data_IF_470894052733
#
_entry.id   IF_470894052733
#
_cell.length_a   1.000
_cell.length_b   1.000
_cell.length_c   1.000
_cell.angle_alpha   90.00
_cell.angle_beta   90.00
_cell.angle_gamma   90.00
#
_symmetry.space_group_name_H-M   'P 1'
#
loop_
_entity.id
_entity.type
_entity.pdbx_description
1 polymer ?
#
# COMPACT_ATOMS: atom_id res chain seq x y z
N UNK A 1 5.96 -7.08 -12.91
CA UNK A 1 5.29 -5.90 -12.84
C UNK A 1 4.12 -6.13 -11.46
N UNK A 2 4.03 -5.34 -10.29
CA UNK A 2 2.67 -5.55 -9.42
C UNK A 2 2.24 -4.58 -9.78
N UNK A 3 0.85 -5.63 -9.91
CA UNK A 3 -0.57 -5.24 -10.37
C UNK A 3 -1.62 -5.07 -9.39
N UNK A 4 -3.03 -5.29 -9.42
CA UNK A 4 -3.99 -5.24 -8.14
C UNK A 4 -3.72 -6.28 -7.46
N UNK A 5 -3.64 -7.51 -8.06
CA UNK A 5 -3.90 -9.06 -7.15
C UNK A 5 -2.52 -9.15 -6.07
N UNK A 6 -1.52 -8.01 -6.46
CA UNK A 6 -0.18 -8.08 -6.21
C UNK A 6 -0.51 -6.95 -4.81
N UNK A 7 -0.84 -6.59 -5.25
CA UNK A 7 -0.94 -5.23 -3.68
C UNK A 7 -2.30 -6.02 -2.91
N UNK A 8 -3.23 -6.27 -3.38
CA UNK A 8 -4.26 -6.92 -2.52
C UNK A 8 -3.08 -8.20 -1.57
N UNK A 9 -2.69 -8.70 -2.60
CA UNK A 9 -2.14 -10.10 -1.40
C UNK A 9 -0.51 -9.59 -0.55
N UNK A 10 -0.90 -8.32 -0.83
CA UNK A 10 0.24 -7.71 0.16
C UNK A 10 0.21 -6.95 1.16
N UNK A 11 -0.94 -6.34 1.19
CA UNK A 11 -2.62 -5.73 1.97
C UNK A 11 -2.41 -6.52 2.64
N UNK A 12 -3.07 -7.54 2.74
CA UNK A 12 -3.39 -9.06 3.46
C UNK A 12 -2.37 -9.83 4.24
N UNK A 13 -0.77 -9.66 3.93
CA UNK A 13 0.37 -9.95 4.31
C UNK A 13 0.87 -8.58 5.55
N UNK A 14 0.81 -7.42 4.86
CA UNK A 14 1.09 -6.45 5.76
C UNK A 14 0.10 -6.20 7.32
N UNK A 15 -1.23 -6.57 6.91
CA UNK A 15 -2.45 -6.77 8.01
C UNK A 15 -2.27 -7.53 8.57
N UNK A 16 -1.95 -9.35 8.40
CA UNK A 16 -1.71 -10.00 9.30
C UNK A 16 0.03 -10.09 10.15
N UNK A 17 0.43 -9.08 9.58
CA UNK A 17 2.14 -9.23 9.59
C UNK A 17 1.83 -7.91 11.17
N UNK A 18 1.11 -6.98 10.91
CA UNK A 18 1.19 -5.66 11.68
C UNK A 18 -0.37 -5.43 12.45
N UNK A 19 -1.50 -5.49 11.93
CA UNK A 19 -2.92 -5.30 12.60
C UNK A 19 -3.04 -5.34 14.24
N UNK A 20 -3.10 -4.41 14.69
CA UNK A 20 -2.99 -4.12 16.73
C UNK A 20 -1.30 -4.16 16.99
N UNK A 21 -0.54 -3.67 15.97
CA UNK A 21 0.39 -4.30 16.32
C UNK A 21 1.49 -2.48 16.72
N UNK A 22 2.28 -2.34 17.45
CA UNK A 22 3.07 -0.73 17.77
C UNK A 22 4.14 -0.88 16.87
N UNK A 23 4.90 -0.63 15.64
CA UNK A 23 5.80 -0.52 14.51
C UNK A 23 6.85 0.65 15.36
N UNK A 24 8.06 0.01 14.97
CA UNK A 24 9.14 1.01 14.74
C UNK A 24 9.33 1.31 13.10
N UNK A 25 9.31 2.41 12.86
CA UNK A 25 10.04 2.68 11.38
C UNK A 25 10.81 3.95 11.05
N UNK A 26 11.73 3.10 10.04
CA UNK A 26 12.54 4.18 9.81
C UNK A 26 13.12 4.00 8.08
N UNK A 27 13.59 5.15 7.77
CA UNK A 27 13.83 5.09 6.45
C UNK A 27 15.40 5.35 6.26
N UNK A 28 15.80 3.80 6.09
CA UNK A 28 17.48 3.96 6.01
C UNK A 28 18.29 4.23 5.42
N UNK A 29 17.44 4.30 3.90
CA UNK A 29 17.75 5.34 2.59
C UNK A 29 17.65 6.74 2.65
N UNK A 30 17.18 7.17 3.99
CA UNK A 30 17.06 8.52 4.33
C UNK A 30 15.39 9.72 3.17
N UNK A 31 15.31 8.84 2.29
CA UNK A 31 14.21 9.42 1.07
C UNK A 31 13.08 9.70 1.77
N UNK A 32 12.32 9.20 2.68
CA UNK A 32 11.29 8.84 3.68
C UNK A 32 10.98 9.44 4.66
N UNK A 33 11.99 10.15 5.53
CA UNK A 33 12.63 10.18 7.10
C UNK A 33 11.37 10.91 7.28
N UNK A 34 11.00 11.96 7.01
CA UNK A 34 9.63 12.85 7.55
C UNK A 34 8.33 11.54 7.88
N UNK A 35 8.37 11.27 6.83
CA UNK A 35 7.46 9.90 6.41
C UNK A 35 7.15 9.02 7.38
N UNK A 36 8.64 8.30 7.59
CA UNK A 36 8.77 6.99 8.68
C UNK A 36 8.63 7.94 9.95
N UNK A 37 9.28 9.10 10.36
CA UNK A 37 8.82 9.51 11.57
C UNK A 37 7.05 9.81 12.11
N UNK A 38 6.77 9.99 11.28
CA UNK A 38 5.55 10.44 11.18
C UNK A 38 4.39 8.79 11.51
N UNK A 39 4.97 7.59 11.60
CA UNK A 39 4.45 6.30 11.71
C UNK A 39 5.20 5.72 12.88
N UNK A 40 6.42 6.28 12.98
CA UNK A 40 7.32 5.57 13.86
C UNK A 40 6.90 5.62 15.59
N UNK A 41 6.63 4.53 16.08
CA UNK A 41 5.69 4.24 17.44
C UNK A 41 3.86 4.37 17.29
N UNK A 42 3.81 4.31 16.21
CA UNK A 42 2.57 4.11 16.13
C UNK A 42 1.85 2.63 16.27
N UNK A 43 0.69 2.55 16.25
CA UNK A 43 -0.18 1.33 15.90
C UNK A 43 -0.76 0.88 14.62
N UNK A 44 -0.89 0.45 14.15
CA UNK A 44 -1.00 0.03 12.69
C UNK A 44 -2.19 -0.66 12.63
N UNK A 45 -3.65 0.30 12.38
CA UNK A 45 -4.69 -0.48 12.59
C UNK A 45 -5.09 -1.28 11.52
N UNK A 46 -4.97 -0.97 10.12
CA UNK A 46 -5.22 -2.25 9.18
C UNK A 46 -4.21 -1.88 8.09
N UNK A 47 -4.27 -2.67 6.43
CA UNK A 47 -3.58 -2.59 5.66
C UNK A 47 -5.07 -2.92 4.12
N UNK A 48 -4.65 -2.51 3.67
CA UNK A 48 -5.71 -2.60 2.24
C UNK A 48 -5.30 -1.87 0.85
N UNK A 49 -5.90 -2.55 -0.05
CA UNK A 49 -5.03 -2.06 -1.37
C UNK A 49 -6.59 -1.76 -2.56
N UNK A 50 -6.79 -0.51 -3.03
CA UNK A 50 -7.69 -0.53 -3.86
C UNK A 50 -6.84 -0.03 -5.24
N UNK A 51 -7.05 -1.07 -6.39
CA UNK A 51 -6.28 -1.50 -7.76
C UNK A 51 -4.81 -1.42 -7.32
N UNK A 52 -3.92 -0.56 -7.81
CA UNK A 52 -2.43 -0.45 -7.86
C UNK A 52 -1.65 0.14 -6.58
N UNK A 53 -2.72 0.86 -5.57
CA UNK A 53 -2.62 1.70 -4.53
C UNK A 53 -2.44 0.79 -3.35
N UNK A 54 -1.49 0.79 -2.43
CA UNK A 54 -1.69 0.23 -1.06
C UNK A 54 -1.54 1.60 -0.17
N UNK A 55 -2.41 0.81 0.49
CA UNK A 55 -3.13 1.54 2.16
C UNK A 55 -2.50 0.87 3.07
N UNK A 56 -1.79 1.87 4.21
CA UNK A 56 -1.35 1.49 5.74
C UNK A 56 -1.95 2.21 6.91
N UNK A 57 -3.35 1.91 6.94
CA UNK A 57 -3.38 2.59 8.59
C UNK A 57 -2.94 2.53 9.44
N UNK A 58 -2.88 3.83 10.21
CA UNK A 58 -1.86 3.80 11.56
C UNK A 58 -3.25 4.69 12.18
N UNK A 59 -2.71 4.42 13.71
CA UNK A 59 -3.52 4.99 15.04
C UNK A 59 -2.77 7.00 14.68
N UNK A 60 -3.92 8.32 14.32
CA UNK A 60 -4.09 9.33 14.94
C UNK A 60 -4.04 10.14 13.21
N UNK A 61 -5.44 9.02 12.18
CA UNK A 61 -5.66 9.32 11.02
C UNK A 61 -4.09 9.75 10.57
N UNK A 62 -3.20 8.70 10.31
CA UNK A 62 -2.17 8.59 9.33
C UNK A 62 -2.05 7.53 8.10
N UNK A 63 -2.03 7.89 7.45
CA UNK A 63 -2.25 6.39 6.16
C UNK A 63 -0.84 6.65 5.30
N UNK A 64 -0.69 5.78 5.34
CA UNK A 64 0.95 5.52 4.18
C UNK A 64 0.39 5.03 3.30
N UNK A 65 0.36 5.84 1.80
CA UNK A 65 0.06 5.18 0.60
C UNK A 65 1.47 4.78 0.02
N UNK A 66 1.47 3.67 -0.87
CA UNK A 66 2.42 3.40 -1.66
C UNK A 66 2.31 2.51 -2.82
N UNK A 67 2.68 3.32 -4.20
CA UNK A 67 2.53 2.90 -5.53
C UNK A 67 3.72 2.22 -5.65
N UNK A 68 3.69 1.05 -5.96
CA UNK A 68 5.47 0.59 -6.28
C UNK A 68 6.03 0.05 -7.41
N UNK A 69 4.74 1.12 -8.45
CA UNK A 69 5.28 1.08 -10.16
C UNK A 69 5.96 0.05 -10.58
N UNK A 70 6.71 -0.63 -11.60
CA UNK A 70 7.18 -1.49 -11.79
C UNK A 70 8.30 -2.42 -11.40
N UNK A 71 9.12 -1.57 -10.46
CA UNK A 71 9.83 -2.96 -10.07
C UNK A 71 10.15 -2.26 -8.18
N UNK A 72 9.16 -1.79 -7.72
CA UNK A 72 9.19 -2.14 -6.23
C UNK A 72 8.67 -3.07 -6.16
N UNK A 73 9.73 -2.97 -4.50
CA UNK A 73 9.00 -4.03 -3.92
C UNK A 73 8.89 -4.09 -2.44
N UNK A 74 7.81 -4.53 -1.90
CA UNK A 74 7.51 -4.49 -0.04
C UNK A 74 7.68 -5.59 0.89
N UNK A 75 8.71 -6.16 0.83
CA UNK A 75 8.79 -7.49 1.34
C UNK A 75 8.32 -7.83 3.13
N UNK A 76 7.82 -8.62 3.51
CA UNK A 76 7.33 -8.95 4.67
C UNK A 76 7.50 -10.32 5.04
N UNK A 77 8.77 -10.23 5.61
CA UNK A 77 9.45 -11.51 6.36
C UNK A 77 9.59 -11.47 7.73
N UNK A 78 9.65 -12.92 8.87
CA UNK A 78 9.53 -12.88 10.19
C UNK A 78 10.87 -12.62 10.89
N UNK A 79 11.25 -12.39 11.87
CA UNK A 79 12.09 -11.96 12.92
C UNK A 79 12.13 -13.21 13.91
N UNK A 80 13.55 -13.19 14.70
CA UNK A 80 13.35 -13.82 15.88
C UNK A 80 14.23 -13.03 16.70
N UNK A 81 14.21 -12.25 18.00
CA UNK A 81 15.18 -11.25 18.08
C UNK A 81 15.25 -10.03 17.41
N UNK A 82 16.06 -9.70 17.35
CA UNK A 82 16.17 -8.28 16.24
C UNK A 82 16.18 -8.81 14.66
N UNK A 83 15.08 -7.79 13.68
CA UNK A 83 15.49 -7.88 12.14
C UNK A 83 16.79 -7.85 11.71
N UNK A 84 17.30 -8.33 10.36
CA UNK A 84 18.81 -7.97 10.36
C UNK A 84 19.12 -6.67 9.61
N UNK A 85 20.15 -6.11 9.39
CA UNK A 85 20.37 -5.39 8.81
C UNK A 85 19.71 -4.86 7.58
N UNK A 86 19.42 -3.85 7.44
CA UNK A 86 19.02 -3.18 5.78
C UNK A 86 19.65 -3.69 4.90
N UNK A 87 19.43 -4.16 3.76
CA UNK A 87 20.25 -4.76 2.51
C UNK A 87 19.89 -3.75 1.35
N UNK A 88 20.63 -2.91 0.93
CA UNK A 88 20.28 -2.32 -0.22
C UNK A 88 19.17 -0.54 0.13
N UNK A 89 18.92 -0.61 -1.13
CA UNK A 89 18.07 0.97 -1.10
C UNK A 89 16.87 0.66 -0.05
N UNK A 90 16.75 0.53 1.00
CA UNK A 90 15.64 -0.05 1.52
C UNK A 90 14.95 1.88 2.02
N UNK A 91 13.86 2.38 1.68
CA UNK A 91 13.26 3.79 1.27
C UNK A 91 12.37 3.41 3.27
N UNK A 92 11.98 2.73 3.44
CA UNK A 92 10.82 2.83 4.14
C UNK A 92 11.22 0.81 5.37
N UNK A 93 11.38 1.34 6.37
CA UNK A 93 11.30 -0.29 7.15
C UNK A 93 10.32 -0.14 8.03
N UNK A 94 9.38 -1.15 8.39
CA UNK A 94 8.37 -1.46 9.42
C UNK A 94 8.78 -2.36 10.02
N UNK A 95 8.85 -2.55 11.77
CA UNK A 95 9.74 -3.26 12.57
C UNK A 95 8.23 -3.91 13.10
N UNK A 96 7.92 -4.60 13.50
CA UNK A 96 6.98 -5.33 14.56
C UNK A 96 7.64 -6.11 15.44
N UNK A 97 6.84 -7.17 16.39
CA UNK A 97 7.25 -7.65 17.41
C UNK A 97 7.60 -8.84 16.95
N UNK A 98 7.49 -9.40 15.84
CA UNK A 98 7.80 -11.28 15.25
C UNK A 98 7.91 -10.76 13.90
N UNK A 99 7.66 -9.94 13.23
CA UNK A 99 7.56 -9.23 11.49
C UNK A 99 8.56 -8.36 10.97
N UNK A 100 9.34 -8.02 10.12
CA UNK A 100 9.26 -6.65 9.23
C UNK A 100 9.13 -6.74 8.49
N UNK A 101 9.32 -5.30 7.58
CA UNK A 101 9.00 -5.52 6.26
C UNK A 101 9.85 -3.93 5.51
N UNK A 102 10.34 -4.52 4.82
CA UNK A 102 11.36 -3.02 3.59
C UNK A 102 10.66 -3.02 2.22
N UNK A 103 10.69 -1.49 2.33
CA UNK A 103 10.06 -0.76 0.84
C UNK A 103 11.51 -0.67 0.24
N UNK A 104 11.12 -1.13 -0.93
CA UNK A 104 12.49 -0.72 -2.01
C UNK A 104 12.10 -0.52 -3.52
N UNK A 105 12.14 0.87 -3.94
CA UNK A 105 12.17 1.28 -5.42
C UNK A 105 10.48 1.65 -5.89
N UNK A 106 9.64 1.54 -5.06
CA UNK A 106 8.91 2.34 -4.83
C UNK A 106 8.81 3.61 -5.64
N UNK A 107 7.81 4.15 -6.71
CA UNK A 107 7.32 5.10 -7.76
C UNK A 107 6.92 6.62 -6.67
N UNK A 108 5.84 5.73 -5.69
CA UNK A 108 5.35 6.72 -4.65
C UNK A 108 5.18 6.11 -3.38
N UNK A 109 5.30 7.25 -2.38
CA UNK A 109 5.54 6.74 -0.89
C UNK A 109 5.44 8.12 -0.01
N UNK A 110 4.49 8.03 0.67
CA UNK A 110 3.88 9.34 0.82
C UNK A 110 2.84 8.83 2.50
N UNK A 111 3.05 10.25 3.18
CA UNK A 111 2.05 10.05 4.25
C UNK A 111 0.51 10.86 3.50
N UNK A 112 -0.48 10.62 4.03
CA UNK A 112 -1.80 11.16 3.65
C UNK A 112 -2.98 11.06 4.42
N UNK A 113 -4.04 11.56 4.44
CA UNK A 113 -4.87 11.66 5.37
C UNK A 113 -6.10 10.48 5.03
N UNK A 114 -6.64 9.97 5.94
CA UNK A 114 -8.18 9.34 5.28
C UNK A 114 -9.04 9.88 4.56
N UNK A 115 -9.41 11.22 4.74
CA UNK A 115 -9.60 11.66 3.16
C UNK A 115 -9.13 11.69 2.01
N UNK A 116 -7.86 11.88 2.01
CA UNK A 116 -6.84 11.82 0.58
C UNK A 116 -7.01 10.63 0.04
N UNK A 117 -7.47 9.46 0.95
CA UNK A 117 -7.51 8.00 0.61
C UNK A 117 -8.94 7.85 -0.49
N UNK A 118 -10.11 8.36 -0.05
CA UNK A 118 -11.35 8.82 -0.23
C UNK A 118 -11.37 9.30 -1.50
N UNK A 119 -10.25 10.56 -1.69
CA UNK A 119 -10.19 11.26 -3.31
C UNK A 119 -9.43 10.33 -4.13
N UNK A 120 -8.71 9.77 -3.69
CA UNK A 120 -7.76 8.92 -4.50
C UNK A 120 -8.72 7.49 -4.87
N UNK A 121 -9.29 7.07 -3.98
CA UNK A 121 -10.31 5.97 -4.36
C UNK A 121 -11.38 6.05 -5.35
N UNK A 122 -11.36 7.54 -5.32
CA UNK A 122 -13.01 8.04 -6.49
C UNK A 122 -12.19 8.35 -7.85
N UNK A 123 -11.07 8.61 -8.05
CA UNK A 123 -10.69 9.11 -9.19
C UNK A 123 -9.99 7.52 -9.97
N UNK A 124 -10.08 6.41 -9.24
CA UNK A 124 -9.80 5.09 -9.33
C UNK A 124 -11.11 4.46 -10.18
N UNK A 125 -11.08 3.39 -11.30
CA UNK A 125 -12.54 2.65 -11.54
C UNK A 125 -12.73 1.70 -10.46
N UNK A 126 -13.88 1.00 -10.66
CA UNK A 126 -14.10 -0.36 -9.49
C UNK A 126 -13.00 -0.99 -9.50
N UNK A 127 -12.50 -1.45 -8.60
CA UNK A 127 -11.53 -2.86 -8.13
C UNK A 127 -12.82 -3.95 -8.28
N UNK A 128 -12.07 -4.54 -9.23
CA UNK A 128 -12.84 -6.12 -9.19
C UNK A 128 -12.56 -7.16 -8.07
N UNK A 129 -11.72 -7.04 -7.53
CA UNK A 129 -11.15 -7.68 -6.20
C UNK A 129 -11.79 -6.80 -5.02
N UNK A 130 -12.37 -6.11 -4.84
CA UNK A 130 -13.65 -5.49 -4.08
C UNK A 130 -14.91 -5.41 -4.48
N UNK A 131 -16.08 -6.32 -5.00
CA UNK A 131 -17.24 -6.72 -5.74
C UNK A 131 -17.78 -6.86 -4.29
N UNK A 132 -18.91 -6.05 -4.49
CA UNK A 132 -19.92 -5.75 -2.87
C UNK A 132 -19.36 -5.10 -2.04
N UNK A 133 -18.24 -4.13 -2.00
CA UNK A 133 -18.06 -3.11 -1.29
C UNK A 133 -18.81 -1.85 -1.40
N UNK A 134 -19.17 -0.89 -0.57
CA UNK A 134 -19.90 0.19 -1.03
C UNK A 134 -19.04 0.79 -1.96
N UNK A 135 -19.60 1.50 -2.78
CA UNK A 135 -18.75 2.65 -3.79
C UNK A 135 -18.16 1.88 -5.16
N UNK A 136 -17.69 0.50 -4.91
CA UNK A 136 -17.18 -0.01 -5.96
C UNK A 136 -18.06 -1.11 -7.01
N UNK A 137 -19.20 -0.50 -7.65
CA UNK A 137 -19.96 -1.24 -8.35
C UNK A 137 -19.55 -1.26 -9.77
N UNK A 138 -19.75 -2.69 -10.47
CA UNK A 138 -18.95 -2.72 -11.85
C UNK A 138 -19.56 -2.48 -12.68
N UNK A 139 -20.75 -2.10 -12.70
CA UNK A 139 -21.97 -1.03 -13.53
C UNK A 139 -21.14 0.33 -14.34
N UNK A 140 -20.05 0.64 -13.45
CA UNK A 140 -19.24 1.57 -13.34
C UNK A 140 -18.05 1.61 -14.37
N UNK A 141 -17.53 0.60 -14.26
CA UNK A 141 -16.59 -0.20 -15.52
C UNK A 141 -17.44 -0.33 -16.98
N UNK A 142 -18.16 -0.77 -16.44
CA UNK A 142 -19.38 -0.84 -18.00
C UNK A 142 -19.25 0.66 -18.75
N UNK A 143 -19.83 1.34 -18.04
CA UNK A 143 -20.43 2.35 -18.50
C UNK A 143 -18.74 3.38 -18.63
N UNK A 144 -18.43 3.08 -18.56
CA UNK A 144 -16.61 3.73 -19.08
C UNK A 144 -16.13 3.01 -19.53
N UNK A 145 -16.02 2.05 -20.24
CA UNK A 145 -15.34 1.38 -21.44
C UNK A 145 -16.75 1.70 -22.78
N UNK A 146 -17.83 1.55 -22.10
CA UNK A 146 -18.68 2.37 -23.20
C UNK A 146 -18.73 3.20 -24.12
N UNK A 147 -17.65 4.39 -23.45
CA UNK A 147 -18.14 5.46 -23.85
C UNK A 147 -16.30 5.89 -23.82
N UNK A 148 -15.43 4.98 -23.80
CA UNK A 148 -14.08 4.91 -24.74
C UNK A 148 -13.71 4.27 -25.92
N UNK A 149 -13.11 5.47 -27.00
CA UNK A 149 -12.60 4.75 -28.18
C UNK A 149 -11.41 4.03 -28.20
N UNK A 150 -10.80 3.31 -26.80
CA UNK A 150 -9.72 2.88 -26.90
C UNK A 150 -10.17 1.32 -27.02
N UNK A 151 -8.82 0.31 -26.83
CA UNK A 151 -9.25 -1.14 -27.35
C UNK A 151 -9.32 -1.67 -25.58
N UNK A 152 -10.21 -2.96 -25.50
CA UNK A 152 -10.50 -2.74 -24.25
C UNK A 152 -9.10 -3.82 -23.23
N UNK A 153 -7.55 -3.95 -24.28
CA UNK A 153 -6.69 -4.37 -23.65
C UNK A 153 -6.04 -3.18 -23.08
N UNK A 154 -6.01 -1.95 -23.78
CA UNK A 154 -5.38 -0.79 -23.24
C UNK A 154 -6.70 0.17 -21.59
N UNK A 155 -7.40 -0.68 -22.26
CA UNK A 155 -8.29 -0.03 -20.96
C UNK A 155 -8.02 -1.61 -19.64
N UNK A 156 -7.97 -2.51 -19.48
CA UNK A 156 -7.11 -3.21 -18.59
C UNK A 156 -5.81 -3.47 -17.88
N UNK A 157 -5.29 -2.95 -18.69
CA UNK A 157 -3.79 -2.36 -19.03
C UNK A 157 -3.43 -1.44 -18.28
N UNK A 158 -4.44 -0.20 -17.53
CA UNK A 158 -4.35 1.16 -17.11
C UNK A 158 -4.48 1.51 -15.53
#
# INVERSE_FOLDING_TARGET
MPEGHTLHRLAGALHHAFAGQRVLATSPQGRFEDGAAQLNGRVIERAEAYGKHLFVHADGDRVLNVHLGLIGSFDVLAHVGAPPDPVGAVRLRLVGPQMYADLRGATLVQMISPEQVDVTIARLGPDPLRVGTPGNDPTRSLARLARTSRSVAECLMD
#
